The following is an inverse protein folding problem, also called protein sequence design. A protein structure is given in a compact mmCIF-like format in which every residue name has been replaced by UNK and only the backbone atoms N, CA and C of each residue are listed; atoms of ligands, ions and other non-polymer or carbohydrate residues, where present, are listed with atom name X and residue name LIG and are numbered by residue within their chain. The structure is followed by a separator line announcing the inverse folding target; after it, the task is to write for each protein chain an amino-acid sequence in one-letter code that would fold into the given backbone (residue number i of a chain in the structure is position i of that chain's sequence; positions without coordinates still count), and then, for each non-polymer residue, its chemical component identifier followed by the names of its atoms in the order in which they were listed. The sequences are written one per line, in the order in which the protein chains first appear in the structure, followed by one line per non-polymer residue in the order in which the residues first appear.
data_IF_586058212355
#
_entry.id   IF_586058212355
#
_cell.length_a   1.000
_cell.length_b   1.000
_cell.length_c   1.000
_cell.angle_alpha   90.00
_cell.angle_beta   90.00
_cell.angle_gamma   90.00
#
_symmetry.space_group_name_H-M   'P 1'
#
loop_
_entity.id
_entity.type
_entity.pdbx_description
1 polymer ?
#
# COMPACT_ATOMS: atom_id res chain seq x y z
N UNK A 1 -18.94 -7.57 12.04
CA UNK A 1 -17.88 -6.98 10.92
C UNK A 1 -16.63 -6.44 11.65
N UNK A 2 -15.31 -7.09 11.16
CA UNK A 2 -14.41 -6.65 11.67
C UNK A 2 -13.37 -6.00 10.49
N UNK A 3 -12.58 -4.94 11.43
CA UNK A 3 -12.07 -4.00 10.26
C UNK A 3 -10.23 -4.66 10.82
N UNK A 4 -9.21 -5.08 9.61
CA UNK A 4 -8.53 -5.10 9.39
C UNK A 4 -7.62 -3.59 9.19
N UNK A 5 -6.54 -2.93 10.65
CA UNK A 5 -6.39 -1.76 10.30
C UNK A 5 -5.02 -1.36 9.74
N UNK A 6 -5.09 -2.02 8.51
CA UNK A 6 -3.43 -1.57 8.11
C UNK A 6 -2.91 -0.62 8.03
N UNK A 7 -3.67 0.85 8.24
CA UNK A 7 -3.37 2.74 8.66
C UNK A 7 -3.06 2.32 9.67
N UNK A 8 -2.67 1.14 10.82
CA UNK A 8 -2.19 1.12 12.01
C UNK A 8 -0.77 0.62 11.84
N UNK A 9 -0.03 -0.24 10.30
CA UNK A 9 1.06 -0.89 10.07
C UNK A 9 2.08 0.46 10.67
N UNK A 10 3.51 -0.18 10.19
CA UNK A 10 4.89 1.10 10.65
C UNK A 10 4.84 1.61 9.76
N UNK A 11 4.78 2.00 8.26
CA UNK A 11 4.72 3.47 7.78
C UNK A 11 2.84 3.60 7.43
N UNK A 12 2.34 3.65 8.16
CA UNK A 12 0.68 4.02 7.90
C UNK A 12 -0.20 3.38 6.60
N UNK A 13 0.45 2.15 6.21
CA UNK A 13 -0.40 1.50 5.70
C UNK A 13 0.02 0.37 5.29
N UNK A 14 -0.49 -0.96 4.05
CA UNK A 14 -0.46 -1.80 4.31
C UNK A 14 1.04 -2.10 3.32
N UNK A 15 1.61 -1.04 2.60
CA UNK A 15 3.06 -1.20 1.96
C UNK A 15 4.01 -1.77 2.28
N UNK A 16 3.79 -1.42 3.85
CA UNK A 16 5.22 -2.16 4.22
C UNK A 16 5.67 -3.67 3.92
N UNK A 17 4.48 -4.71 4.43
CA UNK A 17 4.36 -5.71 4.26
C UNK A 17 4.79 -6.43 2.55
N UNK A 18 4.52 -5.44 1.91
CA UNK A 18 5.67 -5.57 0.38
C UNK A 18 6.74 -5.82 0.04
N UNK A 19 7.11 -4.19 0.32
CA UNK A 19 8.29 -3.95 0.90
C UNK A 19 9.10 -4.57 1.30
N UNK A 20 9.10 -4.71 2.40
CA UNK A 20 9.83 -5.63 3.29
C UNK A 20 10.30 -6.88 2.50
N UNK A 21 9.19 -7.92 1.87
CA UNK A 21 9.90 -9.22 0.89
C UNK A 21 10.20 -8.72 -0.29
N UNK A 22 9.70 -7.72 -0.90
CA UNK A 22 11.21 -7.47 -1.92
C UNK A 22 12.25 -7.03 -1.62
N UNK A 23 12.37 -5.79 -0.42
CA UNK A 23 14.07 -6.01 -0.03
C UNK A 23 14.24 -7.14 0.19
N UNK A 24 14.09 -8.17 0.75
CA UNK A 24 14.34 -9.83 1.07
C UNK A 24 15.25 -10.76 -0.10
N UNK A 25 14.72 -10.35 -0.99
CA UNK A 25 14.65 -10.84 -2.17
C UNK A 25 15.40 -10.05 -3.32
N UNK A 26 16.28 -8.87 -2.68
CA UNK A 26 16.94 -7.84 -3.84
C UNK A 26 18.35 -8.92 -3.52
N UNK A 27 19.03 -8.47 -4.93
CA UNK A 27 20.11 -8.92 -5.02
C UNK A 27 21.08 -8.70 -4.11
N UNK A 28 22.25 -9.31 -3.54
CA UNK A 28 23.04 -9.23 -2.41
C UNK A 28 23.96 -8.38 -2.82
N UNK A 29 24.19 -7.55 -3.89
CA UNK A 29 24.73 -5.74 -4.30
C UNK A 29 24.11 -4.85 -3.87
N UNK A 30 23.07 -5.43 -3.73
CA UNK A 30 22.18 -4.35 -2.66
C UNK A 30 22.60 -3.95 -1.25
N UNK A 31 22.45 -5.27 -0.75
CA UNK A 31 23.37 -5.28 0.62
C UNK A 31 24.60 -5.08 1.07
N UNK A 32 25.47 -5.25 0.09
CA UNK A 32 27.09 -5.08 0.08
C UNK A 32 27.00 -3.26 -0.10
N UNK A 33 25.86 -3.11 -0.51
CA UNK A 33 25.98 -1.16 -0.56
C UNK A 33 26.63 -0.94 -2.29
N UNK A 34 26.97 -1.88 -3.26
CA UNK A 34 27.39 -1.53 -4.43
C UNK A 34 26.47 -1.06 -5.62
N UNK A 35 25.07 -1.64 -5.40
CA UNK A 35 24.27 -1.15 -5.88
C UNK A 35 23.28 -0.73 -5.24
N UNK A 36 22.38 0.53 -5.48
CA UNK A 36 21.73 0.75 -4.77
C UNK A 36 19.86 0.47 -5.13
N UNK A 37 19.05 0.57 -4.66
CA UNK A 37 17.54 0.52 -5.21
C UNK A 37 17.05 1.76 -5.89
N UNK A 38 16.34 1.72 -6.90
CA UNK A 38 15.03 2.81 -7.09
C UNK A 38 13.77 2.47 -7.15
N UNK A 39 12.61 3.04 -7.26
CA UNK A 39 11.05 3.15 -7.38
C UNK A 39 10.67 4.13 -7.98
N UNK A 40 9.49 4.26 -8.64
CA UNK A 40 8.58 5.07 -8.60
C UNK A 40 7.02 5.13 -7.55
N UNK A 41 7.33 6.30 -6.99
CA UNK A 41 6.41 6.44 -6.07
C UNK A 41 5.97 7.92 -4.94
N UNK A 42 4.86 8.70 -5.36
CA UNK A 42 4.59 9.55 -4.30
C UNK A 42 3.95 9.39 -2.71
N UNK A 43 3.72 7.88 -3.14
CA UNK A 43 2.84 7.89 -2.27
C UNK A 43 3.46 6.64 -0.81
N UNK A 44 1.99 6.18 -0.76
CA UNK A 44 2.36 5.29 0.59
C UNK A 44 3.60 4.22 0.02
N UNK A 45 4.04 3.79 -1.12
CA UNK A 45 5.12 3.15 -1.64
C UNK A 45 5.81 3.76 -1.19
N UNK A 46 6.37 5.24 -1.66
CA UNK A 46 7.85 5.18 -1.73
C UNK A 46 7.72 5.85 -0.01
N UNK A 47 6.63 6.27 0.35
CA UNK A 47 7.13 5.85 1.61
C UNK A 47 7.50 4.71 2.31
N UNK A 48 7.27 3.96 2.22
CA UNK A 48 7.41 2.57 2.89
C UNK A 48 9.03 2.40 2.33
N UNK A 49 9.21 2.04 1.17
CA UNK A 49 10.81 1.98 0.25
C UNK A 49 11.42 2.55 0.83
N UNK A 50 11.07 4.02 1.21
CA UNK A 50 11.99 5.12 2.13
C UNK A 50 12.18 4.47 3.48
N UNK A 51 11.77 4.43 4.28
CA UNK A 51 11.69 3.85 5.86
C UNK A 51 12.47 2.26 5.28
N UNK A 52 11.71 1.59 4.63
CA UNK A 52 12.53 0.23 4.81
C UNK A 52 14.20 0.63 3.87
N UNK A 53 14.57 1.36 3.23
CA UNK A 53 15.85 1.82 2.62
C UNK A 53 16.94 2.21 4.06
N UNK A 54 16.22 3.56 4.67
CA UNK A 54 16.80 3.27 6.02
C UNK A 54 16.79 2.52 7.12
N UNK A 55 15.97 1.71 7.50
CA UNK A 55 16.32 0.92 8.60
C UNK A 55 17.09 -0.42 7.48
N UNK A 56 17.69 -0.19 6.37
CA UNK A 56 18.47 -1.76 6.21
C UNK A 56 20.03 -1.10 6.06
N UNK A 57 20.47 0.81 5.84
CA UNK A 57 21.22 1.18 5.65
C UNK A 57 21.23 0.78 4.24
N UNK A 58 20.43 0.71 3.08
CA UNK A 58 20.94 0.94 1.43
C UNK A 58 20.70 2.13 1.48
N UNK A 59 20.98 2.58 -0.08
CA UNK A 59 21.39 3.74 -1.27
C UNK A 59 19.38 3.45 -1.83
N UNK A 60 18.70 4.57 -1.40
CA UNK A 60 17.42 3.91 -2.19
C UNK A 60 17.11 5.49 -2.95
N UNK A 61 16.90 5.60 -3.93
CA UNK A 61 16.03 6.68 -4.88
C UNK A 61 14.81 6.46 -5.15
N UNK A 62 13.59 7.25 -5.29
CA UNK A 62 12.73 7.78 -5.57
C UNK A 62 12.51 8.12 -6.40
N UNK A 63 12.35 8.10 -7.76
CA UNK A 63 11.57 8.94 -8.89
C UNK A 63 9.73 9.32 -8.43
N UNK A 64 9.44 10.59 -9.01
CA UNK A 64 8.04 11.10 -8.33
C UNK A 64 7.56 12.14 -9.70
N UNK A 65 6.58 12.12 -9.76
CA UNK A 65 5.74 13.17 -10.55
C UNK A 65 5.89 14.61 -9.72
N UNK A 66 6.50 15.85 -10.84
CA UNK A 66 6.54 16.90 -10.83
C UNK A 66 5.59 17.77 -9.70
N UNK A 67 4.27 17.20 -9.69
CA UNK A 67 2.72 17.59 -9.48
C UNK A 67 2.69 17.08 -7.81
N UNK A 68 3.59 15.91 -7.66
CA UNK A 68 3.55 15.34 -6.13
C UNK A 68 4.07 16.43 -5.55
N UNK A 69 3.04 16.25 -4.00
CA UNK A 69 2.80 17.27 -2.69
C UNK A 69 4.62 17.48 -2.17
N UNK A 70 5.01 18.38 -1.60
CA UNK A 70 6.19 19.01 -1.55
C UNK A 70 6.43 17.95 -0.24
N UNK A 71 5.42 17.92 0.37
CA UNK A 71 5.28 17.27 1.78
C UNK A 71 5.24 16.09 1.60
N UNK A 72 5.19 15.18 0.18
CA UNK A 72 6.07 13.56 0.11
C UNK A 72 7.10 13.72 -0.03
N UNK A 73 7.88 14.49 -0.66
CA UNK A 73 9.24 14.57 -0.81
C UNK A 73 9.65 14.47 0.53
N UNK A 74 9.86 15.69 1.34
CA UNK A 74 10.48 15.45 2.61
C UNK A 74 9.58 14.40 3.43
N UNK A 75 9.20 14.01 3.45
CA UNK A 75 9.10 12.64 4.30
C UNK A 75 9.97 11.61 3.80
N UNK A 76 9.99 11.34 2.19
CA UNK A 76 11.02 10.35 1.57
C UNK A 76 12.44 11.07 1.87
N UNK A 77 12.91 11.95 1.42
CA UNK A 77 14.32 12.81 1.74
C UNK A 77 14.78 12.69 3.27
N UNK A 78 13.60 12.87 4.53
CA UNK A 78 13.84 12.31 5.93
C UNK A 78 14.17 11.34 6.06
N UNK A 79 14.28 10.04 5.24
CA UNK A 79 14.46 8.65 5.33
C UNK A 79 16.03 8.23 4.98
N UNK A 80 16.81 9.53 4.13
CA UNK A 80 17.91 9.43 3.77
C UNK A 80 17.55 8.89 1.90
N UNK A 81 16.41 8.61 1.27
CA UNK A 81 16.73 8.58 -0.01
C UNK A 81 16.65 9.95 -0.62
N UNK A 82 17.06 9.61 -1.66
CA UNK A 82 17.20 10.48 -3.25
C UNK A 82 15.66 10.72 -3.84
N UNK A 83 15.85 11.62 -4.11
CA UNK A 83 14.12 11.92 -4.80
C UNK A 83 14.73 12.60 -6.20
N UNK A 84 14.17 12.21 -6.96
CA UNK A 84 13.91 12.73 -8.92
C UNK A 84 12.86 12.78 -9.26
N UNK A 85 12.26 14.15 -8.99
CA UNK A 85 10.91 14.79 -9.98
C UNK A 85 10.96 15.12 -11.51
N UNK A 86 10.13 14.13 -12.15
CA UNK A 86 10.09 14.29 -13.50
C UNK A 86 8.81 14.35 -14.29
N UNK A 87 8.48 14.67 -14.99
CA UNK A 87 7.33 14.55 -15.75
C UNK A 87 6.37 13.43 -15.48
N UNK A 88 4.95 13.03 -15.31
CA UNK A 88 4.51 11.51 -15.26
C UNK A 88 4.87 10.73 -16.54
N UNK A 89 4.80 10.89 -17.80
CA UNK A 89 5.12 10.34 -18.79
C UNK A 89 6.76 10.16 -18.55
N UNK A 90 7.96 10.55 -18.07
CA UNK A 90 8.88 10.34 -18.09
C UNK A 90 9.31 9.38 -16.72
N UNK A 91 8.52 9.36 -16.02
CA UNK A 91 8.81 8.20 -14.33
C UNK A 91 9.52 7.21 -14.59
N UNK A 92 9.01 6.19 -15.74
CA UNK A 92 9.67 4.91 -16.17
C UNK A 92 10.50 4.88 -17.33
N UNK A 93 10.89 5.94 -17.59
CA UNK A 93 12.26 5.95 -18.56
C UNK A 93 13.30 6.65 -17.62
N UNK A 94 12.89 7.47 -16.86
CA UNK A 94 14.05 7.79 -15.62
C UNK A 94 14.55 6.56 -15.00
N UNK A 95 13.61 5.55 -14.16
CA UNK A 95 13.98 4.44 -13.67
C UNK A 95 14.54 3.90 -14.53
N UNK A 96 14.27 3.23 -15.65
CA UNK A 96 15.10 2.71 -16.88
C UNK A 96 16.76 3.15 -17.01
N UNK A 97 16.89 4.77 -17.00
CA UNK A 97 17.82 5.18 -17.03
C UNK A 97 19.03 5.16 -15.74
N UNK A 98 18.34 4.90 -14.63
CA UNK A 98 19.23 4.68 -13.14
C UNK A 98 19.15 2.81 -13.61
N UNK A 99 18.45 1.83 -13.80
CA UNK A 99 18.78 0.65 -14.16
C UNK A 99 20.17 0.87 -15.31
N UNK A 100 20.20 1.06 -16.01
CA UNK A 100 21.19 1.15 -17.36
C UNK A 100 22.33 1.74 -17.16
N UNK A 101 22.14 2.70 -16.35
CA UNK A 101 23.31 3.66 -16.13
C UNK A 101 24.46 3.23 -14.69
N UNK A 102 23.62 2.97 -13.74
CA UNK A 102 24.54 3.04 -12.50
C UNK A 102 23.46 2.06 -12.18
N UNK A 103 23.25 1.22 -12.11
CA UNK A 103 22.87 -0.34 -11.79
C UNK A 103 22.08 -0.19 -10.63
N UNK A 104 20.98 0.47 -11.22
CA UNK A 104 20.00 0.41 -9.76
C UNK A 104 19.51 -0.74 -9.61
N UNK A 105 18.87 -1.28 -8.67
CA UNK A 105 17.36 -2.34 -9.05
C UNK A 105 16.38 -1.73 -8.77
N UNK A 106 15.66 -1.83 -9.60
CA UNK A 106 14.06 -1.32 -9.12
C UNK A 106 13.01 -2.45 -8.70
N UNK A 107 12.38 -1.57 -8.00
CA UNK A 107 11.36 -2.91 -7.17
C UNK A 107 10.02 -2.07 -7.69
N UNK A 108 9.25 -2.99 -8.10
CA UNK A 108 8.05 -2.25 -8.75
C UNK A 108 7.10 -1.70 -7.52
N UNK A 109 6.43 -0.63 -7.62
CA UNK A 109 5.22 -0.76 -6.61
C UNK A 109 4.17 -1.18 -6.86
N UNK A 110 3.70 -2.28 -7.29
CA UNK A 110 2.91 -2.96 -7.58
C UNK A 110 2.68 -4.27 -8.51
N UNK A 111 3.43 -4.34 -9.40
CA UNK A 111 3.59 -5.69 -10.38
C UNK A 111 4.98 -6.07 -9.90
N UNK A 112 4.29 -7.07 -8.54
CA UNK A 112 5.97 -7.68 -8.84
C UNK A 112 5.50 -9.25 -7.44
N UNK A 113 6.18 -10.42 -8.04
CA UNK A 113 5.67 -11.18 -7.32
C UNK A 113 6.18 -11.69 -5.82
N UNK A 114 7.09 -10.47 -5.42
CA UNK A 114 7.54 -10.63 -3.69
C UNK A 114 6.74 -9.86 -3.20
N UNK A 115 6.31 -8.66 -3.60
CA UNK A 115 5.56 -7.50 -3.18
C UNK A 115 3.93 -8.34 -3.02
N UNK A 116 3.59 -8.64 -4.04
CA UNK A 116 2.00 -9.61 -3.75
C UNK A 116 2.40 -10.57 -2.46
N UNK A 117 3.59 -11.37 -2.73
CA UNK A 117 3.28 -12.60 -1.59
C UNK A 117 3.51 -11.39 -0.09
N UNK A 118 4.38 -10.83 0.06
CA UNK A 118 4.21 -9.65 1.26
C UNK A 118 3.14 -8.91 1.92
N UNK A 119 2.17 -8.72 0.33
CA UNK A 119 0.71 -8.41 0.70
C UNK A 119 -0.38 -9.25 1.59
N UNK A 120 0.05 -10.56 1.18
CA UNK A 120 -0.51 -12.47 1.53
C UNK A 120 -0.41 -12.08 2.82
N UNK A 121 0.38 -11.57 3.86
CA UNK A 121 0.72 -11.45 4.99
C UNK A 121 -0.47 -11.18 5.78
N UNK A 122 -1.60 -10.06 5.14
CA UNK A 122 -2.15 -9.73 5.76
C UNK A 122 -3.70 -10.60 5.34
N UNK A 123 -3.65 -11.80 4.24
CA UNK A 123 -4.71 -12.32 4.23
C UNK A 123 -4.58 -13.56 5.18
N UNK A 124 -3.33 -13.88 5.49
CA UNK A 124 -2.79 -15.39 6.36
C UNK A 124 -3.11 -14.84 7.67
N UNK A 125 -2.92 -13.68 8.23
CA UNK A 125 -3.48 -12.95 9.35
C UNK A 125 -5.36 -13.09 9.79
N UNK A 126 -5.69 -12.01 8.63
CA UNK A 126 -7.18 -12.13 9.05
C UNK A 126 -7.80 -13.64 9.03
N UNK A 127 -6.97 -15.17 8.22
CA UNK A 127 -7.45 -16.22 7.62
C UNK A 127 -7.40 -16.96 10.16
N UNK A 128 -6.33 -16.70 10.23
CA UNK A 128 -5.95 -17.10 11.98
C UNK A 128 -6.86 -16.32 13.05
N UNK A 129 -7.05 -15.28 12.85
CA UNK A 129 -7.85 -13.77 13.59
C UNK A 129 -9.30 -14.37 13.90
N UNK A 130 -9.87 -14.34 12.90
CA UNK A 130 -11.18 -14.54 12.15
C UNK A 130 -11.91 -15.24 11.36
N UNK A 131 -11.10 -16.47 10.39
CA UNK A 131 -11.47 -17.17 9.39
C UNK A 131 -12.94 -16.58 8.61
N UNK A 132 -12.52 -15.36 8.06
CA UNK A 132 -13.52 -15.00 7.44
C UNK A 132 -14.83 -15.73 5.99
N UNK A 133 -15.65 -15.14 6.27
CA UNK A 133 -16.66 -15.77 5.17
C UNK A 133 -16.33 -14.88 3.97
N UNK A 134 -16.40 -13.39 4.32
CA UNK A 134 -16.43 -12.56 3.58
C UNK A 134 -15.21 -11.31 3.50
N UNK A 135 -14.64 -11.15 2.32
CA UNK A 135 -13.59 -9.66 2.40
C UNK A 135 -13.47 -8.86 1.64
N UNK A 136 -13.74 -7.63 1.95
CA UNK A 136 -14.10 -6.26 0.98
C UNK A 136 -12.21 -5.68 1.42
N UNK A 137 -11.97 -5.31 0.14
CA UNK A 137 -10.70 -4.71 0.05
C UNK A 137 -10.07 -4.27 -0.81
N UNK A 138 -9.70 -2.72 -0.66
CA UNK A 138 -9.44 -1.80 -2.08
C UNK A 138 -8.66 -2.17 -3.71
N UNK A 139 -8.79 -2.20 -4.40
CA UNK A 139 -8.37 -2.62 -5.70
C UNK A 139 -8.06 -1.51 -6.59
N UNK A 140 -6.75 -0.72 -6.20
CA UNK A 140 -5.88 -0.24 -7.33
C UNK A 140 -5.34 -1.31 -8.25
N UNK A 141 -4.30 -1.05 -8.56
CA UNK A 141 -3.43 -2.14 -9.27
C UNK A 141 -3.19 -3.56 -9.04
N UNK A 142 -4.31 -3.78 -8.13
CA UNK A 142 -4.76 -5.40 -7.94
C UNK A 142 -3.63 -6.39 -7.00
N UNK A 143 -2.64 -5.82 -6.64
CA UNK A 143 -1.89 -6.12 -5.81
C UNK A 143 -1.96 -6.89 -4.56
N UNK A 144 -3.13 -6.07 -3.34
CA UNK A 144 -3.16 -6.30 -2.15
C UNK A 144 -4.22 -7.03 -2.59
N UNK A 145 -5.35 -7.20 -3.22
CA UNK A 145 -6.01 -8.07 -3.17
C UNK A 145 -5.79 -9.38 -3.95
N UNK A 146 -4.65 -9.75 -4.87
CA UNK A 146 -4.32 -10.54 -5.39
C UNK A 146 -3.12 -11.05 -4.11
N UNK A 147 -2.54 -10.53 -3.42
CA UNK A 147 -2.23 -11.14 -2.15
C UNK A 147 -2.72 -11.93 -0.90
N UNK A 148 -4.14 -10.84 -0.52
CA UNK A 148 -4.62 -11.06 0.37
C UNK A 148 -5.59 -12.58 0.29
N UNK A 149 -6.10 -12.84 -1.33
CA UNK A 149 -6.45 -13.88 -1.74
C UNK A 149 -5.48 -14.97 -1.16
N UNK A 150 -4.26 -15.31 -1.90
CA UNK A 150 -2.99 -15.92 -2.05
C UNK A 150 -3.59 -16.49 -0.66
N UNK A 151 -3.17 -15.46 0.25
CA UNK A 151 -2.77 -15.90 1.98
C UNK A 151 -3.91 -16.32 2.37
N UNK A 152 -5.10 -15.62 2.61
CA UNK A 152 -6.54 -16.90 2.81
C UNK A 152 -6.61 -18.40 2.41
N UNK A 153 -6.26 -18.34 1.09
CA UNK A 153 -6.29 -19.45 0.46
C UNK A 153 -5.19 -20.23 0.75
N UNK A 154 -3.74 -20.26 1.20
CA UNK A 154 -3.08 -21.01 1.70
C UNK A 154 -3.08 -21.25 3.03
N UNK A 155 -3.99 -20.75 3.70
CA UNK A 155 -4.52 -21.11 5.03
C UNK A 155 -5.46 -21.76 5.33
N UNK A 156 -6.40 -22.56 4.41
CA UNK A 156 -7.54 -22.98 4.35
C UNK A 156 -8.06 -22.49 4.08
N UNK A 157 -9.02 -21.25 4.24
CA UNK A 157 -10.20 -20.75 3.57
C UNK A 157 -10.39 -20.17 1.90
N UNK A 158 -10.89 -21.53 1.77
CA UNK A 158 -11.26 -21.75 0.38
C UNK A 158 -12.79 -21.23 -0.16
N UNK A 159 -13.32 -20.98 1.06
CA UNK A 159 -15.09 -20.54 0.70
C UNK A 159 -14.97 -19.26 0.86
N UNK A 160 -14.14 -18.48 1.64
CA UNK A 160 -14.05 -16.91 1.72
C UNK A 160 -14.28 -16.05 0.14
N UNK A 161 -15.55 -15.62 0.25
CA UNK A 161 -15.88 -14.52 -0.80
C UNK A 161 -14.93 -13.18 -1.07
N UNK A 162 -14.49 -12.95 -1.44
CA UNK A 162 -13.57 -11.03 -1.70
C UNK A 162 -13.86 -10.61 -2.81
N UNK A 163 -14.04 -9.35 -2.21
CA UNK A 163 -14.25 -8.33 -3.04
C UNK A 163 -13.97 -7.15 -3.17
N UNK A 164 -13.24 -7.10 -4.48
CA UNK A 164 -12.19 -5.67 -4.93
C UNK A 164 -13.01 -4.80 -5.14
N UNK A 165 -12.90 -3.91 -4.43
CA UNK A 165 -13.70 -2.42 -4.40
C UNK A 165 -12.47 -1.24 -4.90
N UNK A 166 -12.99 -0.54 -6.18
CA UNK A 166 -11.66 0.36 -6.65
C UNK A 166 -12.32 2.00 -6.02
N UNK A 167 -13.54 2.29 -6.71
CA UNK A 167 -14.02 3.48 -5.75
C UNK A 167 -15.57 3.10 -5.29
N UNK A 168 -15.87 4.25 -4.57
CA UNK A 168 -17.12 4.43 -4.01
C UNK A 168 -17.65 5.69 -3.97
N UNK A 169 -18.74 6.37 -4.22
CA UNK A 169 -18.92 7.40 -4.28
C UNK A 169 -19.23 7.90 -2.82
N UNK A 170 -19.13 7.08 -2.05
CA UNK A 170 -19.46 7.07 -0.35
C UNK A 170 -18.01 7.37 0.40
N UNK A 171 -16.86 7.45 -0.22
CA UNK A 171 -15.54 7.25 0.21
C UNK A 171 -15.08 8.41 1.70
N UNK A 172 -16.04 9.74 1.24
CA UNK A 172 -15.84 10.90 1.65
C UNK A 172 -16.52 11.00 3.25
N UNK A 173 -17.92 10.52 2.71
CA UNK A 173 -19.07 9.95 4.14
C UNK A 173 -18.02 8.88 4.76
N UNK A 174 -17.47 7.63 4.24
CA UNK A 174 -16.88 6.73 5.43
C UNK A 174 -15.45 6.75 6.12
N UNK A 175 -15.00 7.99 5.65
CA UNK A 175 -13.68 8.46 5.84
C UNK A 175 -14.17 9.40 7.38
N UNK A 176 -14.91 10.34 6.84
CA UNK A 176 -15.59 11.09 8.34
C UNK A 176 -16.45 9.93 9.44
N UNK A 177 -17.14 9.14 8.75
CA UNK A 177 -17.68 7.70 9.81
C UNK A 177 -16.20 6.89 10.78
N UNK A 178 -14.97 6.96 10.00
CA UNK A 178 -13.92 6.13 10.62
C UNK A 178 -12.98 7.39 11.86
N UNK A 179 -13.70 8.50 11.12
CA UNK A 179 -12.74 9.30 11.85
C UNK A 179 -13.59 9.84 13.15
N UNK A 180 -14.75 10.03 12.92
CA UNK A 180 -16.10 10.43 14.05
C UNK A 180 -15.70 8.83 15.17
N UNK A 181 -15.17 7.94 14.79
CA UNK A 181 -14.34 6.67 15.43
C UNK A 181 -13.21 6.53 15.97
N UNK A 182 -12.72 7.38 16.03
CA UNK A 182 -11.49 7.60 16.34
C UNK A 182 -10.09 6.60 15.47
N UNK A 183 -10.14 6.86 14.33
CA UNK A 183 -9.45 6.15 12.97
C UNK A 183 -9.52 7.40 12.11
N UNK A 184 -7.98 7.72 11.92
CA UNK A 184 -7.61 8.16 10.67
C UNK A 184 -7.50 7.34 9.54
N UNK A 185 -7.92 7.67 8.70
CA UNK A 185 -8.27 6.79 7.34
C UNK A 185 -7.70 7.82 6.14
N UNK A 186 -7.32 7.93 5.29
CA UNK A 186 -6.66 8.17 4.07
C UNK A 186 -8.17 8.25 2.86
N UNK A 187 -8.39 8.59 2.22
CA UNK A 187 -9.75 8.75 1.18
C UNK A 187 -9.80 7.25 0.05
N UNK A 188 -8.40 6.94 0.14
CA UNK A 188 -7.86 5.32 -0.31
C UNK A 188 -8.10 4.34 0.51
N UNK A 189 -7.84 4.63 1.54
CA UNK A 189 -8.41 3.68 2.67
C UNK A 189 -9.19 3.39 3.30
N UNK A 190 -10.28 4.09 3.03
CA UNK A 190 -11.86 3.64 3.23
C UNK A 190 -12.85 3.45 2.20
N UNK A 191 -12.20 3.26 1.32
CA UNK A 191 -12.51 2.86 0.16
C UNK A 191 -13.64 1.21 0.47
N UNK A 192 -12.83 0.38 0.80
CA UNK A 192 -13.79 -1.16 0.89
C UNK A 192 -15.01 -1.02 2.49
N UNK A 193 -14.67 0.32 3.46
CA UNK A 193 -15.66 0.50 4.08
C UNK A 193 -16.74 1.50 3.73
N UNK A 194 -16.74 2.22 2.87
CA UNK A 194 -17.43 3.07 1.59
C UNK A 194 -18.38 1.77 0.79
N UNK A 195 -17.45 0.85 0.57
CA UNK A 195 -18.68 -0.06 -0.35
C UNK A 195 -19.61 -1.24 1.06
N UNK A 196 -19.26 -1.43 2.27
CA UNK A 196 -20.18 -1.76 3.09
C UNK A 196 -21.49 -0.87 3.76
N UNK A 197 -20.92 0.19 4.22
CA UNK A 197 -21.79 1.04 4.17
C UNK A 197 -23.00 2.12 3.46
N UNK A 198 -22.38 1.58 1.54
CA UNK A 198 -23.07 2.00 0.70
C UNK A 198 -24.19 1.08 0.29
N UNK A 199 -24.04 -0.36 0.95
CA UNK A 199 -24.92 -1.98 0.97
C UNK A 199 -24.82 -2.31 -0.33
N UNK A 200 -23.79 -2.05 -1.25
CA UNK A 200 -23.22 -2.75 -2.83
C UNK A 200 -22.75 -3.66 -2.74
N UNK A 201 -22.41 -4.69 -1.68
CA UNK A 201 -22.23 -5.76 -1.42
C UNK A 201 -23.10 -6.69 -1.01
N UNK A 202 -23.36 -7.66 -1.99
CA UNK A 202 -24.76 -8.71 -2.08
C UNK A 202 -23.96 -9.69 -0.76
N UNK A 203 -25.23 -9.96 0.05
CA UNK A 203 -25.74 -11.16 0.99
C UNK A 203 -24.17 -10.92 2.16
N UNK A 204 -24.15 -10.19 2.64
CA UNK A 204 -23.35 -9.81 3.66
C UNK A 204 -23.84 -11.03 4.91
N UNK A 205 -23.34 -12.33 4.79
CA UNK A 205 -24.06 -12.97 6.02
C UNK A 205 -22.48 -13.78 6.23
N UNK A 206 -22.52 -13.74 7.54
CA UNK A 206 -21.45 -14.49 8.15
C UNK A 206 -20.42 -13.62 9.05
N UNK A 207 -18.86 -14.18 8.97
CA UNK A 207 -17.93 -13.27 9.12
C UNK A 207 -17.67 -12.20 8.30
N UNK A 208 -17.57 -10.69 8.57
CA UNK A 208 -16.82 -10.08 7.56
C UNK A 208 -15.94 -9.37 7.92
N UNK A 209 -14.88 -9.10 7.03
CA UNK A 209 -13.73 -8.31 7.59
C UNK A 209 -13.44 -7.55 6.21
N UNK A 210 -13.45 -6.56 6.66
CA UNK A 210 -12.90 -4.58 5.90
C UNK A 210 -11.80 -4.23 5.72
N UNK A 211 -10.96 -4.10 5.18
CA UNK A 211 -9.45 -3.98 5.20
C UNK A 211 -9.57 -2.49 4.80
N UNK A 212 -9.21 -1.54 6.01
CA UNK A 212 -8.50 0.01 6.65
C UNK A 212 -7.27 0.31 5.55
N UNK A 213 -6.97 0.36 4.31
CA UNK A 213 -5.77 -0.10 4.22
C UNK A 213 -4.38 1.06 4.27
N UNK A 214 -4.77 2.16 4.64
CA UNK A 214 -4.10 3.44 4.75
C UNK A 214 -4.57 4.89 5.67
N UNK A 215 -3.51 5.54 6.33
CA UNK A 215 -4.02 6.24 7.25
C UNK A 215 -3.36 7.64 7.24
N UNK A 216 -2.65 7.35 6.01
CA UNK A 216 -1.79 8.59 5.71
C UNK A 216 -2.18 10.14 4.68
N UNK A 217 -3.13 10.84 5.32
CA UNK A 217 -4.06 11.78 5.20
C UNK A 217 -3.37 13.06 5.60
N UNK A 218 -3.17 13.93 4.94
CA UNK A 218 -2.53 14.82 4.88
C UNK A 218 -4.25 16.26 5.76
N UNK A 219 -3.40 17.53 6.66
CA UNK A 219 -4.59 17.96 7.02
C UNK A 219 -5.37 18.32 5.97
N UNK A 220 -4.71 18.72 4.79
CA UNK A 220 -5.87 19.30 3.45
C UNK A 220 -6.78 18.70 2.87
N UNK A 221 -5.90 17.24 2.89
CA UNK A 221 -6.98 16.13 2.10
C UNK A 221 -8.07 15.96 3.49
N UNK A 222 -7.87 15.72 4.63
CA UNK A 222 -8.88 15.67 5.39
C UNK A 222 -9.58 16.86 5.35
N UNK A 223 -9.42 17.94 5.02
CA UNK A 223 -10.58 19.37 5.06
C UNK A 223 -11.56 19.23 4.38
N UNK A 224 -10.59 18.58 3.02
CA UNK A 224 -11.98 18.46 1.62
C UNK A 224 -12.84 17.57 2.03
N UNK A 225 -12.50 16.02 2.90
CA UNK A 225 -13.55 15.48 3.37
C UNK A 225 -14.49 15.83 4.33
N UNK A 226 -14.29 16.77 5.43
CA UNK A 226 -15.12 17.83 6.13
C UNK A 226 -15.66 18.59 5.68
N UNK A 227 -15.38 19.39 4.74
CA UNK A 227 -16.28 20.62 3.83
C UNK A 227 -17.62 19.94 3.44
#
# INVERSE_FOLDING_TARGET
VHLKLENMQTTGSFKSRGVVVQMAKAPASVTSCERGLVTLSAGNYGKSFACACHQRGVKGTVVMPQTAPKSREQIIRSKGCDVIRRESSELFQKVKELEDIEGMVFLHPFDDLDLIAGYGSAGIEMAEDTEPDIVLVCCGGGGLVSGVSAGLRHKGCKDTKIYAVDFDAKIAKATKQLFERGLVVEPSGAAAFAALVSGKVPELKGTVVVVVTGGNASATELSEVFA
#
